data_IF_249894644982
#
_entry.id   IF_249894644982
#
_cell.length_a   1.000
_cell.length_b   1.000
_cell.length_c   1.000
_cell.angle_alpha   90.00
_cell.angle_beta   90.00
_cell.angle_gamma   90.00
#
_symmetry.space_group_name_H-M   'P 1'
#
loop_
_entity.id
_entity.type
_entity.pdbx_description
1 polymer ?
#
# COMPACT_ATOMS: atom_id res chain seq x y z
N UNK A 1 -12.30 3.19 -20.05
CA UNK A 1 -11.51 4.10 -19.70
C UNK A 1 -11.65 3.81 -18.22
N UNK A 2 -10.65 3.61 -17.79
CA UNK A 2 -10.98 2.41 -16.31
C UNK A 2 -9.81 3.26 -15.56
N UNK A 3 -9.89 4.55 -15.46
CA UNK A 3 -9.01 5.04 -13.92
C UNK A 3 -9.59 5.20 -12.73
N UNK A 4 -8.92 4.09 -12.04
CA UNK A 4 -9.78 4.15 -10.87
C UNK A 4 -9.12 5.14 -9.59
N UNK A 5 -9.54 6.27 -9.16
CA UNK A 5 -9.06 7.16 -8.24
C UNK A 5 -10.14 6.98 -6.68
N UNK A 6 -8.96 6.75 -5.54
CA UNK A 6 -9.32 6.43 -4.44
C UNK A 6 -8.31 6.63 -3.24
N UNK A 7 -8.78 6.84 -2.11
CA UNK A 7 -8.16 6.65 -1.24
C UNK A 7 -8.24 5.40 -0.55
N UNK A 8 -6.67 5.06 -0.27
CA UNK A 8 -6.11 3.78 0.36
C UNK A 8 -5.02 4.25 1.37
N UNK A 9 -5.03 2.81 2.21
CA UNK A 9 -4.26 3.25 3.23
C UNK A 9 -2.94 2.57 3.26
N UNK A 10 -1.88 3.13 3.14
CA UNK A 10 -0.67 2.53 2.90
C UNK A 10 -0.02 1.95 4.78
N UNK A 11 0.13 1.33 4.87
CA UNK A 11 0.55 0.57 6.45
C UNK A 11 2.04 -0.47 5.62
N UNK A 12 2.70 -0.01 6.83
CA UNK A 12 3.93 -0.44 7.21
C UNK A 12 4.31 -1.26 8.67
N UNK A 13 4.66 -2.31 7.89
CA UNK A 13 4.47 -3.81 9.19
C UNK A 13 5.64 -4.44 9.17
N UNK A 14 6.56 -4.11 10.68
CA UNK A 14 7.66 -4.74 10.94
C UNK A 14 7.53 -6.01 11.06
N UNK A 15 6.30 -7.04 11.29
CA UNK A 15 6.11 -8.23 11.25
C UNK A 15 4.59 -8.31 11.18
N UNK A 16 3.83 -9.58 10.64
CA UNK A 16 2.44 -10.18 10.66
C UNK A 16 1.29 -9.01 11.38
N UNK A 17 2.08 -9.24 12.65
CA UNK A 17 1.10 -8.67 14.16
C UNK A 17 1.61 -6.98 14.34
N UNK A 18 2.64 -6.46 13.69
CA UNK A 18 3.52 -5.39 14.39
C UNK A 18 2.92 -4.18 13.34
N UNK A 19 1.86 -3.19 13.18
CA UNK A 19 2.37 -1.90 12.12
C UNK A 19 2.69 -0.90 13.17
N UNK A 20 3.50 0.06 12.04
CA UNK A 20 4.62 0.80 12.41
C UNK A 20 3.92 2.09 11.97
N UNK A 21 3.74 2.20 10.85
CA UNK A 21 3.06 3.26 9.99
C UNK A 21 1.39 2.56 9.28
N UNK A 22 0.93 3.88 9.12
CA UNK A 22 -0.79 4.24 8.01
C UNK A 22 -0.81 5.51 7.77
N UNK A 23 -0.87 5.18 6.40
CA UNK A 23 -0.66 6.59 5.94
C UNK A 23 -2.07 6.32 4.80
N UNK A 24 -2.98 7.38 4.85
CA UNK A 24 -3.90 7.80 3.87
C UNK A 24 -3.01 8.11 2.35
N UNK A 25 -3.53 8.00 1.58
CA UNK A 25 -2.88 8.22 -0.07
C UNK A 25 -3.96 8.06 -1.09
N UNK A 26 -4.24 9.25 -1.99
CA UNK A 26 -4.59 8.93 -2.88
C UNK A 26 -4.17 8.61 -4.13
N UNK A 27 -4.65 7.27 -4.37
CA UNK A 27 -4.20 6.58 -5.79
C UNK A 27 -4.75 6.84 -7.09
N UNK A 28 -4.23 7.19 -7.86
CA UNK A 28 -4.83 7.05 -9.19
C UNK A 28 -4.40 6.09 -10.15
N UNK A 29 -4.86 4.39 -10.60
CA UNK A 29 -4.52 3.48 -10.81
C UNK A 29 -4.96 3.63 -12.57
N UNK A 30 -3.98 3.26 -13.45
CA UNK A 30 -4.03 3.40 -15.30
C UNK A 30 -4.20 2.03 -14.97
N UNK A 31 -4.87 1.85 -15.94
CA UNK A 31 -5.52 0.36 -16.27
C UNK A 31 -4.65 -0.47 -17.45
N UNK A 32 -3.21 -0.34 -16.52
CA UNK A 32 -1.81 -0.91 -17.53
C UNK A 32 -1.64 -2.23 -16.91
N UNK A 33 -1.15 -3.56 -17.55
CA UNK A 33 -1.37 -4.77 -17.55
C UNK A 33 -0.32 -5.01 -16.29
N UNK A 34 0.37 -4.52 -16.42
CA UNK A 34 1.70 -4.02 -14.69
C UNK A 34 0.90 -3.20 -13.72
N UNK A 35 0.63 -2.98 -12.70
CA UNK A 35 0.21 -2.64 -11.29
C UNK A 35 1.16 -1.84 -10.71
N UNK A 36 1.26 -0.41 -11.53
CA UNK A 36 1.90 0.35 -10.97
C UNK A 36 1.32 1.76 -11.11
N UNK A 37 0.92 2.40 -10.03
CA UNK A 37 0.25 3.39 -9.66
C UNK A 37 1.32 5.08 -9.06
N UNK A 38 0.32 6.29 -9.33
CA UNK A 38 0.86 6.97 -8.75
C UNK A 38 -0.12 7.48 -7.44
N UNK A 39 1.06 7.95 -6.53
CA UNK A 39 0.08 8.33 -5.33
C UNK A 39 0.26 9.38 -5.00
N UNK A 40 -0.43 10.32 -3.96
CA UNK A 40 -0.25 11.39 -3.32
C UNK A 40 -0.75 11.37 -1.85
N UNK A 41 0.08 11.80 -1.05
CA UNK A 41 -0.18 11.55 0.30
C UNK A 41 -1.35 12.75 0.60
N UNK A 42 -2.43 12.38 1.07
CA UNK A 42 -3.21 13.02 2.22
C UNK A 42 -2.74 14.66 2.67
N UNK A 43 -3.73 15.59 2.27
CA UNK A 43 -3.41 16.90 2.91
C UNK A 43 -3.69 16.66 4.34
N UNK A 44 -4.06 16.16 5.13
CA UNK A 44 -4.65 15.84 6.67
C UNK A 44 -3.06 15.18 7.07
N UNK A 45 -2.06 14.43 6.35
CA UNK A 45 -0.65 13.73 7.07
C UNK A 45 0.22 15.56 7.69
N UNK A 46 0.18 15.04 8.70
CA UNK A 46 1.39 15.90 9.34
C UNK A 46 2.61 15.91 9.00
N UNK A 47 3.50 17.07 9.75
CA UNK A 47 4.78 17.07 8.97
C UNK A 47 5.63 15.59 10.05
N UNK A 48 5.32 15.31 10.64
CA UNK A 48 5.88 14.15 11.35
C UNK A 48 5.61 12.65 10.37
N UNK A 49 3.95 13.05 9.96
CA UNK A 49 3.51 11.52 9.45
C UNK A 49 4.83 11.74 8.21
N UNK A 50 4.84 12.44 7.74
CA UNK A 50 5.64 12.54 6.32
C UNK A 50 7.18 12.42 6.75
N UNK A 51 7.64 12.57 7.76
CA UNK A 51 9.29 12.35 8.07
C UNK A 51 9.05 10.74 8.93
N UNK A 52 7.94 10.77 9.28
CA UNK A 52 8.36 8.64 9.97
C UNK A 52 7.98 8.32 8.28
N UNK A 53 6.95 8.49 7.50
CA UNK A 53 7.29 7.81 6.22
C UNK A 53 8.25 7.64 5.27
N UNK A 54 8.67 8.76 5.55
CA UNK A 54 10.55 8.83 4.37
C UNK A 54 11.32 7.92 5.25
N UNK A 55 11.32 8.04 7.04
CA UNK A 55 12.30 7.01 7.20
C UNK A 55 11.99 5.92 7.39
N UNK A 56 10.51 5.20 7.33
CA UNK A 56 9.92 3.85 6.89
C UNK A 56 10.50 3.13 5.33
N UNK A 57 10.68 4.13 4.65
CA UNK A 57 10.76 3.97 3.56
C UNK A 57 12.36 3.71 3.07
N UNK A 58 12.99 4.20 3.65
CA UNK A 58 14.49 4.05 4.46
C UNK A 58 14.95 2.69 4.62
N UNK A 59 14.33 2.04 5.47
CA UNK A 59 14.22 0.76 6.21
C UNK A 59 14.16 0.17 5.22
N UNK A 60 12.68 -0.37 4.83
CA UNK A 60 11.92 -0.93 3.55
C UNK A 60 11.32 -0.35 3.37
N UNK A 61 11.38 -0.28 1.62
CA UNK A 61 9.80 0.15 0.66
C UNK A 61 8.60 -0.43 0.40
N UNK A 62 8.68 -1.26 1.20
CA UNK A 62 7.86 -2.21 1.00
C UNK A 62 6.49 -2.35 1.94
N UNK A 63 5.61 -1.53 1.77
CA UNK A 63 4.04 -1.50 2.39
C UNK A 63 2.95 -2.32 1.69
N UNK A 64 2.22 -2.15 2.69
CA UNK A 64 0.96 -3.11 2.57
C UNK A 64 -0.12 -1.92 2.17
N UNK A 65 -0.39 -2.15 1.00
CA UNK A 65 -1.88 -1.01 0.26
C UNK A 65 -3.12 -1.65 0.59
N UNK A 66 -4.28 -0.78 1.73
CA UNK A 66 -5.22 -1.45 1.88
C UNK A 66 -6.24 -0.62 0.97
N UNK A 67 -6.96 -1.67 0.82
CA UNK A 67 -8.66 -0.81 -0.01
C UNK A 67 -9.30 -0.90 0.84
N UNK A 68 -10.76 0.19 0.16
CA UNK A 68 -12.07 0.04 1.10
C UNK A 68 -12.86 -0.96 1.20
N UNK A 69 -12.63 -2.24 0.74
CA UNK A 69 -13.49 -3.22 0.30
C UNK A 69 -12.58 -3.95 1.17
N UNK A 70 -11.40 -3.63 1.59
CA UNK A 70 -10.20 -5.22 2.85
C UNK A 70 -9.73 -5.68 1.69
N UNK A 71 -8.99 -5.42 0.42
CA UNK A 71 -8.70 -6.08 -0.26
C UNK A 71 -7.41 -5.60 0.55
N UNK A 72 -5.77 -6.06 -0.01
CA UNK A 72 -4.48 -6.07 0.40
C UNK A 72 -3.60 -6.35 -0.93
N UNK A 73 -2.51 -5.28 -0.86
CA UNK A 73 -1.48 -5.36 -2.11
C UNK A 73 -0.20 -4.86 -1.48
N UNK A 74 0.78 -6.11 -1.81
CA UNK A 74 1.77 -5.81 -1.38
C UNK A 74 2.48 -4.30 -2.35
N UNK A 75 3.08 -3.56 -2.24
CA UNK A 75 3.67 -2.44 -3.12
C UNK A 75 4.90 -1.94 -2.45
N UNK A 76 5.67 -2.07 -3.60
CA UNK A 76 7.44 -1.43 -3.34
C UNK A 76 6.72 0.86 -3.63
N UNK A 77 6.87 1.14 -2.50
CA UNK A 77 6.87 2.81 -2.58
C UNK A 77 8.00 3.59 -2.86
N UNK A 78 8.43 4.10 -3.73
CA UNK A 78 9.52 5.35 -3.87
C UNK A 78 8.31 6.46 -4.29
N UNK A 79 9.60 7.73 -4.02
CA UNK A 79 9.20 9.41 -3.74
C UNK A 79 9.22 9.43 -5.13
N UNK A 80 8.41 10.30 -5.75
CA UNK A 80 8.03 10.32 -7.68
C UNK A 80 8.12 12.23 -7.51
N UNK A 81 9.43 12.59 -7.51
CA UNK A 81 10.14 14.01 -7.80
C UNK A 81 9.91 14.76 -7.33
N UNK A 82 8.39 15.06 -7.19
CA UNK A 82 7.73 16.46 -6.07
C UNK A 82 6.88 15.89 -4.79
N UNK A 83 7.38 16.77 -3.89
CA UNK A 83 7.20 16.47 -3.11
C UNK A 83 5.45 15.75 -2.61
N UNK A 84 5.31 14.68 -1.96
CA UNK A 84 4.17 14.00 -1.06
C UNK A 84 3.76 13.64 -2.87
N UNK A 85 4.03 13.06 -3.84
CA UNK A 85 4.27 12.33 -4.46
C UNK A 85 5.04 11.11 -4.69
N UNK A 86 3.94 9.84 -4.58
CA UNK A 86 4.43 8.67 -4.67
C UNK A 86 4.58 7.94 -5.98
N UNK A 87 5.48 6.71 -6.27
CA UNK A 87 5.07 6.26 -7.53
C UNK A 87 5.19 4.30 -6.61
N UNK A 88 3.89 3.75 -6.69
CA UNK A 88 3.60 2.22 -6.14
C UNK A 88 3.53 1.46 -7.37
N UNK A 89 4.39 0.31 -7.21
CA UNK A 89 4.22 -0.84 -8.20
C UNK A 89 4.40 -2.12 -7.43
N UNK A 90 3.73 -3.18 -7.55
CA UNK A 90 3.23 -4.16 -7.17
C UNK A 90 4.26 -4.82 -6.92
N UNK A 91 4.81 -5.55 -5.36
CA UNK A 91 6.03 -5.99 -5.33
C UNK A 91 5.79 -7.57 -6.00
N UNK A 92 6.63 -8.07 -6.33
CA UNK A 92 6.59 -9.48 -7.35
C UNK A 92 6.79 -10.63 -6.22
N UNK A 93 5.99 -10.97 -5.61
CA UNK A 93 6.27 -11.98 -4.56
C UNK A 93 5.43 -11.64 -3.06
N UNK A 94 4.10 -11.55 -3.44
CA UNK A 94 3.42 -12.67 -2.20
C UNK A 94 2.00 -12.44 -2.55
N UNK A 95 1.63 -12.73 -3.73
CA UNK A 95 -0.12 -13.33 -3.60
C UNK A 95 0.10 -14.30 -2.57
N UNK A 96 -0.41 -13.57 -1.18
CA UNK A 96 -0.59 -15.15 -0.44
C UNK A 96 -2.31 -15.12 -0.96
N UNK A 97 -2.90 -15.91 -1.48
CA UNK A 97 -3.66 -16.39 -1.71
C UNK A 97 -4.37 -16.73 0.07
N UNK A 98 -5.37 -15.83 0.35
CA UNK A 98 -6.27 -16.49 1.42
C UNK A 98 -6.76 -18.00 1.40
N UNK A 99 -5.59 -18.45 2.21
CA UNK A 99 -6.18 -20.08 2.58
C UNK A 99 -7.01 -19.94 3.24
N UNK A 100 -8.17 -20.06 2.83
CA UNK A 100 -9.40 -20.25 3.42
C UNK A 100 -9.06 -21.99 3.69
N UNK A 101 -8.12 -22.21 4.49
CA UNK A 101 -8.83 -23.80 4.99
C UNK A 101 -9.82 -23.84 5.50
N UNK A 102 -10.92 -24.42 4.28
CA UNK A 102 -12.26 -25.14 5.19
C UNK A 102 -11.93 -25.96 5.64
N UNK A 103 -11.30 -26.30 6.92
CA UNK A 103 -11.60 -27.34 7.63
C UNK A 103 -12.99 -27.78 7.72
N UNK A 104 -13.54 -28.56 7.12
CA UNK A 104 -14.66 -29.57 7.37
C UNK A 104 -14.55 -30.55 8.20
N UNK A 105 -15.29 -30.25 9.35
CA UNK A 105 -15.34 -31.36 10.63
C UNK A 105 -15.53 -32.88 10.12
N UNK A 106 -15.17 -34.04 10.12
CA UNK A 106 -15.15 -35.38 9.88
C UNK A 106 -17.00 -35.42 10.37
N UNK A 107 -17.45 -36.03 9.30
CA UNK A 107 -18.37 -37.44 9.76
C UNK A 107 -18.81 -37.61 8.41
#
# INVERSE_FOLDING_TARGET
MDSYEGTVMLEWWANRSTCLGRFGVQVVRTAEDTWSSKATLESSLTTEDKENLDFLMQLDPHFTLRFDDASTLLVKVVKAGAEGRLRLTAAEGDTTEPTGTRHAPHQ
#
